data_IF_686036916061
#
_entry.id   IF_686036916061
#
_cell.length_a   1.000
_cell.length_b   1.000
_cell.length_c   1.000
_cell.angle_alpha   90.00
_cell.angle_beta   90.00
_cell.angle_gamma   90.00
#
_symmetry.space_group_name_H-M   'P 1'
#
loop_
_entity.id
_entity.type
_entity.pdbx_description
1 polymer ?
#
# COMPACT_ATOMS: atom_id res chain seq x y z
N UNK A 1 -15.86 -20.65 -5.97
CA UNK A 1 -16.60 -20.94 -6.86
C UNK A 1 -16.68 -22.79 -6.47
N UNK A 2 -15.11 -23.36 -6.83
CA UNK A 2 -15.06 -24.70 -7.05
C UNK A 2 -14.67 -25.41 -5.60
N UNK A 3 -15.06 -24.70 -4.33
CA UNK A 3 -15.18 -25.37 -2.94
C UNK A 3 -13.88 -26.06 -2.60
N UNK A 4 -12.64 -25.33 -2.83
CA UNK A 4 -11.22 -26.09 -2.45
C UNK A 4 -10.94 -25.18 -1.42
N UNK A 5 -11.38 -24.23 -1.27
CA UNK A 5 -11.18 -23.39 0.20
C UNK A 5 -12.21 -22.53 0.48
N UNK A 6 -11.96 -22.37 2.41
CA UNK A 6 -13.27 -21.96 2.60
C UNK A 6 -13.17 -19.88 2.55
N UNK A 7 -12.12 -19.76 2.92
CA UNK A 7 -11.49 -18.39 2.78
C UNK A 7 -9.99 -17.89 2.10
N UNK A 8 -9.51 -16.92 1.54
CA UNK A 8 -8.00 -16.54 1.28
C UNK A 8 -7.86 -15.05 2.10
N UNK A 9 -6.70 -15.43 2.05
CA UNK A 9 -5.64 -14.31 3.10
C UNK A 9 -5.16 -13.11 2.40
N UNK A 10 -5.21 -12.20 2.19
CA UNK A 10 -4.54 -11.31 1.82
C UNK A 10 -3.50 -9.56 2.35
N UNK A 11 -2.58 -9.47 1.55
CA UNK A 11 -2.64 -8.04 1.79
C UNK A 11 -3.47 -7.18 1.22
N UNK A 12 -3.66 -6.22 1.57
CA UNK A 12 -4.84 -5.63 0.76
C UNK A 12 -4.95 -4.71 -0.63
N UNK A 13 -3.65 -3.71 -0.44
CA UNK A 13 -3.57 -3.50 -1.57
C UNK A 13 -3.21 -4.56 -2.62
N UNK A 14 -2.94 -5.69 -2.64
CA UNK A 14 -3.11 -6.56 -3.79
C UNK A 14 -4.80 -7.30 -4.33
N UNK A 15 -5.33 -6.69 -3.47
CA UNK A 15 -6.98 -7.54 -3.65
C UNK A 15 -7.30 -6.38 -4.81
N UNK A 16 -7.95 -6.97 -6.04
CA UNK A 16 -8.79 -6.48 -6.80
C UNK A 16 -9.71 -4.92 -6.37
N UNK A 17 -9.87 -4.17 -7.12
CA UNK A 17 -10.77 -3.00 -6.34
C UNK A 17 -12.27 -3.94 -6.53
N UNK A 18 -12.42 -4.41 -7.29
CA UNK A 18 -13.72 -5.12 -7.56
C UNK A 18 -13.34 -6.59 -7.72
N UNK A 19 -14.20 -7.36 -6.89
CA UNK A 19 -14.08 -8.66 -6.41
C UNK A 19 -15.16 -9.50 -7.48
N UNK A 20 -14.71 -10.84 -7.56
CA UNK A 20 -15.64 -11.57 -8.70
C UNK A 20 -17.38 -11.61 -7.69
N UNK A 21 -17.78 -11.56 -8.71
CA UNK A 21 -19.24 -11.86 -8.12
C UNK A 21 -19.52 -13.17 -7.22
N UNK A 22 -20.06 -13.01 -5.94
CA UNK A 22 -20.03 -13.70 -5.13
C UNK A 22 -19.56 -13.76 -4.05
N UNK A 23 -18.26 -13.02 -3.97
CA UNK A 23 -16.70 -12.45 -3.43
C UNK A 23 -17.13 -11.72 -2.76
N UNK A 24 -16.65 -11.53 -1.56
CA UNK A 24 -17.06 -10.43 -0.15
C UNK A 24 -15.48 -10.56 0.71
N UNK A 25 -14.84 -9.00 1.27
CA UNK A 25 -13.88 -9.42 2.06
C UNK A 25 -14.82 -9.29 3.53
N UNK A 26 -14.80 -10.48 4.12
CA UNK A 26 -15.59 -10.79 5.67
C UNK A 26 -14.64 -10.65 6.64
N UNK A 27 -13.54 -9.73 6.67
CA UNK A 27 -12.81 -9.05 7.81
C UNK A 27 -11.54 -8.26 6.77
N UNK A 28 -11.57 -6.93 7.53
CA UNK A 28 -9.93 -6.84 7.03
C UNK A 28 -9.84 -6.63 8.87
N UNK A 29 -8.76 -6.78 9.07
CA UNK A 29 -7.85 -7.04 10.22
C UNK A 29 -6.72 -5.42 10.61
N UNK A 30 -6.75 -5.36 11.43
CA UNK A 30 -5.96 -4.13 12.45
C UNK A 30 -4.75 -3.98 11.16
N UNK A 31 -4.66 -2.83 10.64
CA UNK A 31 -3.38 -2.11 10.13
C UNK A 31 -2.07 -2.06 10.65
N UNK A 32 -1.03 -3.11 10.24
CA UNK A 32 0.20 -2.52 10.65
C UNK A 32 0.95 -1.26 10.00
N UNK A 33 1.63 -0.85 10.37
CA UNK A 33 2.44 0.09 10.03
C UNK A 33 2.29 0.22 8.04
N UNK A 34 1.88 1.44 7.55
CA UNK A 34 1.34 1.64 6.23
C UNK A 34 2.43 1.99 5.50
N UNK A 35 3.68 2.70 5.57
CA UNK A 35 4.66 3.46 5.06
C UNK A 35 5.65 2.55 4.36
N UNK A 36 5.95 3.54 3.66
CA UNK A 36 7.26 2.56 2.90
C UNK A 36 8.55 2.67 3.74
N UNK A 37 9.32 1.82 2.96
CA UNK A 37 10.39 1.32 3.97
C UNK A 37 11.64 1.41 2.97
N UNK A 38 12.48 2.45 3.48
CA UNK A 38 14.12 2.38 2.33
C UNK A 38 14.81 1.45 3.31
N UNK A 39 15.27 0.72 2.50
CA UNK A 39 16.21 -0.70 2.63
C UNK A 39 17.47 -0.63 2.00
N UNK A 40 18.83 -0.24 2.36
CA UNK A 40 19.57 -0.24 1.90
C UNK A 40 20.99 -0.75 2.96
N UNK A 41 21.94 -1.59 2.25
CA UNK A 41 23.50 -1.53 2.83
C UNK A 41 24.02 -1.00 3.48
N UNK A 42 24.12 0.40 2.62
CA UNK A 42 25.29 1.78 3.04
C UNK A 42 24.57 2.67 3.22
N UNK A 43 23.40 3.02 2.90
CA UNK A 43 22.64 4.27 3.12
C UNK A 43 21.58 4.22 4.31
N UNK A 44 21.42 5.47 4.85
CA UNK A 44 20.73 5.35 6.32
C UNK A 44 19.28 6.14 4.97
N UNK A 45 18.81 6.83 4.43
CA UNK A 45 17.85 7.22 3.82
C UNK A 45 18.29 7.81 2.16
N UNK A 46 16.74 7.90 1.51
CA UNK A 46 17.20 8.78 0.16
C UNK A 46 17.95 9.66 0.02
N UNK A 47 18.28 10.80 0.84
CA UNK A 47 18.46 12.22 1.18
C UNK A 47 20.35 11.12 0.85
N UNK A 48 20.79 10.18 1.26
CA UNK A 48 22.18 10.79 1.41
C UNK A 48 22.66 9.44 0.24
N UNK A 49 21.47 9.32 -1.03
CA UNK A 49 22.07 8.66 -2.00
C UNK A 49 22.94 9.83 -3.36
N UNK A 50 24.45 9.40 -3.48
CA UNK A 50 24.57 9.84 -4.52
C UNK A 50 24.12 9.90 -5.90
N UNK A 51 24.42 11.23 -6.76
CA UNK A 51 23.45 11.50 -7.81
C UNK A 51 24.24 10.27 -8.72
N UNK A 52 23.36 9.54 -9.99
CA UNK A 52 23.01 8.05 -10.36
C UNK A 52 22.89 7.23 -9.57
N UNK A 53 22.77 7.51 -8.49
CA UNK A 53 22.32 5.74 -7.53
C UNK A 53 21.09 5.00 -8.05
N UNK A 54 21.79 4.03 -7.97
CA UNK A 54 20.16 2.93 -8.51
C UNK A 54 18.94 2.62 -7.50
N UNK A 55 17.91 3.15 -7.35
CA UNK A 55 16.54 2.66 -6.67
C UNK A 55 15.73 1.49 -7.26
N UNK A 56 15.80 0.77 -6.50
CA UNK A 56 14.94 -0.19 -6.86
C UNK A 56 13.30 -0.31 -6.63
N UNK A 57 12.74 -0.37 -7.13
CA UNK A 57 10.98 -0.25 -7.29
C UNK A 57 10.14 -0.47 -9.03
N UNK A 58 9.40 -1.71 -8.71
CA UNK A 58 8.14 -1.63 -10.01
C UNK A 58 7.45 -1.02 -9.46
N UNK A 59 6.85 -0.60 -8.54
CA UNK A 59 5.56 0.46 -8.52
C UNK A 59 5.81 1.88 -8.85
N UNK A 60 4.50 1.86 -9.74
CA UNK A 60 5.05 3.49 -10.88
C UNK A 60 4.45 4.35 -9.52
N UNK A 61 3.77 4.49 -8.58
CA UNK A 61 3.73 5.21 -7.63
C UNK A 61 4.82 5.88 -6.53
N UNK A 62 6.04 4.49 -6.32
CA UNK A 62 6.94 4.82 -5.29
C UNK A 62 7.87 5.63 -6.41
N UNK A 63 7.54 5.06 -8.08
CA UNK A 63 8.74 5.39 -8.96
C UNK A 63 8.29 6.87 -9.19
N UNK A 64 7.30 7.36 -9.22
CA UNK A 64 7.13 8.90 -9.28
C UNK A 64 7.35 9.47 -8.09
N UNK A 65 7.08 9.45 -6.74
CA UNK A 65 6.95 10.27 -5.62
C UNK A 65 8.99 10.35 -6.01
N UNK A 66 9.77 9.22 -5.98
CA UNK A 66 11.11 9.19 -5.90
C UNK A 66 11.25 10.10 -6.97
N UNK A 67 10.93 9.81 -8.25
CA UNK A 67 11.47 11.29 -9.17
C UNK A 67 11.07 12.50 -9.31
N UNK A 68 10.08 12.77 -8.44
CA UNK A 68 9.78 14.14 -8.64
C UNK A 68 10.71 14.24 -7.16
N UNK A 69 11.13 13.89 -6.36
CA UNK A 69 11.96 14.62 -5.23
C UNK A 69 13.41 14.36 -5.25
N UNK A 70 13.72 13.55 -6.20
CA UNK A 70 15.05 12.96 -6.25
C UNK A 70 15.60 12.80 -7.84
N UNK A 71 15.81 13.89 -8.79
CA UNK A 71 15.60 13.92 -10.07
C UNK A 71 16.91 13.31 -10.35
N UNK A 72 18.09 13.37 -9.45
CA UNK A 72 19.00 12.89 -9.60
C UNK A 72 19.49 10.94 -9.35
N UNK A 73 18.59 10.61 -9.02
CA UNK A 73 18.57 9.08 -8.65
C UNK A 73 17.88 8.12 -10.03
N UNK A 74 18.42 7.16 -10.55
CA UNK A 74 18.05 6.23 -11.19
C UNK A 74 17.44 5.35 -10.78
N UNK A 75 15.63 4.96 -11.06
CA UNK A 75 15.12 4.29 -10.70
C UNK A 75 14.57 2.64 -11.70
N UNK A 76 15.13 1.78 -11.77
CA UNK A 76 15.34 0.49 -12.16
C UNK A 76 13.95 -0.30 -11.21
N UNK A 77 13.32 -1.01 -12.17
CA UNK A 77 12.52 -2.32 -12.11
C UNK A 77 12.94 -3.14 -11.09
N UNK A 78 12.12 -3.52 -9.94
CA UNK A 78 12.14 -4.75 -9.42
C UNK A 78 11.54 -5.35 -8.77
N UNK A 79 11.51 -7.03 -9.33
CA UNK A 79 10.62 -7.61 -9.38
C UNK A 79 11.14 -9.38 -8.91
N UNK A 80 10.44 -10.00 -7.79
CA UNK A 80 10.40 -11.28 -7.56
C UNK A 80 9.55 -11.24 -6.46
N UNK A 81 9.76 -12.21 -4.92
CA UNK A 81 9.23 -12.43 -3.40
C UNK A 81 10.85 -12.06 -2.90
N UNK A 82 10.10 -11.54 -1.94
CA UNK A 82 10.85 -10.78 -0.74
C UNK A 82 12.55 -10.77 -0.70
N UNK A 83 13.00 -11.88 -0.83
CA UNK A 83 14.31 -12.38 -0.76
C UNK A 83 14.60 -12.86 -2.06
N UNK A 84 13.92 -12.73 -3.38
CA UNK A 84 14.74 -12.22 -4.63
C UNK A 84 15.10 -11.25 -5.03
N UNK A 85 13.99 -9.98 -3.85
CA UNK A 85 14.44 -8.69 -4.08
C UNK A 85 15.47 -7.88 -2.83
N UNK A 86 15.92 -8.58 -1.67
CA UNK A 86 16.97 -8.52 -0.79
C UNK A 86 18.41 -8.74 -1.49
N UNK A 87 18.29 -10.42 -1.92
CA UNK A 87 19.44 -10.98 -2.58
C UNK A 87 19.93 -9.85 -3.83
N UNK A 88 19.03 -9.16 -4.53
CA UNK A 88 19.34 -8.76 -5.63
C UNK A 88 19.85 -7.33 -4.94
N UNK A 89 19.41 -6.66 -3.82
CA UNK A 89 20.09 -5.57 -2.90
C UNK A 89 21.65 -6.14 -2.80
N UNK A 90 21.95 -6.93 -1.87
CA UNK A 90 22.95 -7.48 -1.12
C UNK A 90 24.32 -8.04 -1.90
N UNK A 91 23.78 -8.26 -3.37
CA UNK A 91 24.47 -8.23 -4.54
C UNK A 91 25.39 -6.69 -5.28
N UNK A 92 24.23 -5.90 -4.70
CA UNK A 92 24.71 -4.88 -5.17
C UNK A 92 24.10 -4.14 -6.46
N UNK A 93 23.27 -5.24 -7.26
CA UNK A 93 21.90 -4.31 -8.07
C UNK A 93 21.46 -3.83 -7.70
N UNK A 94 21.41 -2.58 -6.33
CA UNK A 94 20.64 -1.19 -6.23
C UNK A 94 21.80 -1.08 -5.45
N UNK A 95 21.82 0.69 -5.38
CA UNK A 95 21.96 1.47 -3.79
C UNK A 95 20.95 1.19 -2.62
N UNK A 96 20.26 1.15 -3.23
CA UNK A 96 18.42 1.07 -2.16
C UNK A 96 17.10 0.29 -2.84
N UNK A 97 16.13 0.01 -1.93
CA UNK A 97 15.17 -1.00 -2.68
C UNK A 97 13.93 -0.29 -1.35
N UNK A 98 13.15 0.19 -2.59
CA UNK A 98 11.26 0.90 -1.44
C UNK A 98 11.02 -0.39 -1.20
N UNK A 99 10.51 -1.23 -0.18
CA UNK A 99 9.52 -1.99 0.01
C UNK A 99 8.18 -1.48 1.33
N UNK A 100 7.11 -2.20 1.43
CA UNK A 100 6.17 -2.02 2.18
C UNK A 100 7.00 -2.36 4.09
N UNK A 101 6.83 -1.25 4.96
CA UNK A 101 7.18 -1.56 6.56
C UNK A 101 6.42 -2.92 6.78
N UNK A 102 5.46 -2.95 6.69
CA UNK A 102 4.57 -4.08 7.07
C UNK A 102 4.54 -5.46 6.77
N UNK A 103 5.09 -5.66 5.68
CA UNK A 103 5.91 -6.55 5.05
C UNK A 103 6.73 -6.70 5.60
N UNK A 104 8.07 -6.43 5.82
CA UNK A 104 9.37 -6.52 6.63
C UNK A 104 9.18 -7.23 7.98
N UNK A 105 8.28 -6.08 8.97
CA UNK A 105 7.74 -6.72 10.03
C UNK A 105 7.17 -7.96 10.42
N UNK A 106 6.13 -8.36 9.46
CA UNK A 106 5.75 -9.33 9.24
C UNK A 106 6.42 -11.01 8.95
N UNK A 107 7.30 -10.64 8.44
CA UNK A 107 8.54 -11.30 8.64
C UNK A 107 9.70 -11.63 9.31
N UNK A 108 9.59 -10.75 10.64
CA UNK A 108 11.10 -10.62 11.55
C UNK A 108 12.17 -10.09 10.97
N UNK A 109 12.27 -8.78 9.30
CA UNK A 109 12.92 -8.32 8.80
C UNK A 109 13.08 -7.10 9.42
N UNK A 110 12.75 -6.65 10.55
CA UNK A 110 13.10 -4.96 10.80
C UNK A 110 13.99 -4.70 10.95
N UNK A 111 14.85 -5.31 10.98
CA UNK A 111 16.68 -4.89 10.49
C UNK A 111 17.17 -4.44 9.55
N UNK A 112 15.99 -5.17 8.50
CA UNK A 112 16.26 -3.96 7.26
C UNK A 112 15.82 -3.06 6.95
N UNK A 113 14.76 -2.24 7.72
CA UNK A 113 14.14 -1.47 7.63
C UNK A 113 15.10 -0.23 8.08
N UNK A 114 16.11 0.95 7.05
CA UNK A 114 17.10 1.55 7.73
C UNK A 114 16.37 2.69 7.68
N UNK A 115 15.51 3.42 7.39
CA UNK A 115 14.00 4.11 7.19
C UNK A 115 12.60 4.27 6.76
N UNK A 116 12.07 4.65 7.77
CA UNK A 116 10.43 4.44 7.39
C UNK A 116 10.05 5.56 7.07
N UNK A 117 9.52 5.71 5.55
CA UNK A 117 9.74 7.29 4.69
C UNK A 117 8.12 7.43 5.20
N UNK A 118 7.99 8.52 5.69
CA UNK A 118 7.05 9.76 6.00
C UNK A 118 6.09 9.25 4.86
N UNK A 119 4.60 9.80 5.40
CA UNK A 119 3.33 9.60 4.33
C UNK A 119 3.62 10.66 3.12
N UNK A 120 4.41 12.24 3.73
CA UNK A 120 4.58 12.91 3.46
C UNK A 120 5.46 13.56 2.07
N UNK A 121 6.34 12.29 2.34
CA UNK A 121 7.25 11.54 1.43
C UNK A 121 7.01 11.18 0.68
N UNK A 122 6.09 9.70 0.74
CA UNK A 122 6.06 8.95 -0.17
C UNK A 122 4.70 8.30 0.57
N UNK A 123 3.26 8.55 0.10
CA UNK A 123 2.09 8.39 0.51
C UNK A 123 1.86 7.14 0.14
N UNK A 124 1.18 6.41 1.07
CA UNK A 124 1.15 4.98 0.45
C UNK A 124 0.21 4.83 0.07
N UNK A 125 0.28 3.17 -0.62
CA UNK A 125 -1.11 2.75 -1.61
C UNK A 125 -1.98 2.51 -0.83
N UNK A 126 -3.60 2.43 -1.96
CA UNK A 126 -4.68 1.69 -1.21
C UNK A 126 -4.80 0.67 -0.40
N UNK A 127 -5.10 0.47 1.36
CA UNK A 127 -5.01 -0.84 1.51
C UNK A 127 -3.42 -1.04 1.97
N UNK A 128 -2.18 -0.69 1.93
CA UNK A 128 -1.17 -0.44 2.41
C UNK A 128 -1.00 -1.03 3.78
N UNK A 129 -0.19 -2.40 4.57
CA UNK A 129 -0.34 -2.42 5.91
C UNK A 129 -1.46 -3.16 6.41
N UNK A 130 -2.66 -3.25 6.00
CA UNK A 130 -4.15 -3.78 5.80
C UNK A 130 -4.44 -5.20 5.50
N UNK A 131 -4.27 -6.34 6.45
CA UNK A 131 -4.31 -7.79 5.62
C UNK A 131 -5.88 -8.06 5.30
N UNK A 132 -6.40 -8.45 4.68
CA UNK A 132 -7.94 -8.75 4.55
C UNK A 132 -8.17 -10.17 4.22
N UNK A 133 -9.53 -11.01 4.59
CA UNK A 133 -9.76 -12.18 4.59
C UNK A 133 -10.81 -12.32 3.33
N UNK A 134 -11.06 -12.80 2.44
CA UNK A 134 -12.27 -13.05 1.17
C UNK A 134 -12.87 -14.21 1.37
N UNK A 135 -13.66 -13.97 1.33
CA UNK A 135 -15.46 -15.32 1.72
C UNK A 135 -16.30 -15.32 0.37
N UNK A 136 -16.84 -16.27 0.14
CA UNK A 136 -17.82 -16.52 -0.35
C UNK A 136 -19.16 -15.55 0.24
N UNK A 137 -20.19 -15.13 -0.12
CA UNK A 137 -20.75 -13.51 0.19
C UNK A 137 -21.99 -14.57 1.04
N UNK A 138 -22.06 -16.01 1.02
CA UNK A 138 -23.27 -16.62 1.15
C UNK A 138 -22.78 -17.27 2.42
N UNK A 139 -21.55 -17.09 2.59
CA UNK A 139 -20.52 -18.08 3.87
C UNK A 139 -21.41 -16.99 5.30
N UNK A 140 -22.41 -16.73 5.62
CA UNK A 140 -22.82 -16.33 6.84
C UNK A 140 -22.14 -17.24 8.22
N UNK A 141 -21.78 -17.99 8.21
CA UNK A 141 -21.24 -18.98 9.20
C UNK A 141 -19.88 -18.40 9.59
N UNK A 142 -19.20 -18.23 8.05
CA UNK A 142 -17.82 -17.60 8.40
C UNK A 142 -17.68 -16.28 8.80
N UNK A 143 -18.67 -15.62 8.16
CA UNK A 143 -18.79 -14.04 8.83
C UNK A 143 -19.38 -14.08 10.09
N UNK A 144 -19.69 -14.91 10.65
CA UNK A 144 -19.58 -14.50 12.18
C UNK A 144 -18.59 -15.10 13.07
N UNK A 145 -17.84 -15.58 12.33
CA UNK A 145 -16.49 -16.40 12.89
C UNK A 145 -15.26 -15.22 12.89
N UNK A 146 -15.61 -14.84 11.57
CA UNK A 146 -14.49 -13.20 11.32
C UNK A 146 -14.79 -11.93 11.86
N UNK A 147 -16.17 -11.93 12.31
CA UNK A 147 -16.19 -10.69 12.86
C UNK A 147 -15.48 -10.11 14.61
N UNK A 148 -15.14 -11.12 14.94
CA UNK A 148 -14.43 -10.78 16.07
C UNK A 148 -12.97 -10.02 15.64
N UNK A 149 -12.40 -10.41 14.50
CA UNK A 149 -11.24 -10.13 14.00
C UNK A 149 -11.46 -9.04 12.71
N UNK A 150 -11.97 -8.53 12.57
CA UNK A 150 -12.62 -7.23 11.65
C UNK A 150 -12.28 -6.10 12.41
N UNK A 151 -11.31 -5.15 12.25
CA UNK A 151 -10.64 -4.32 12.66
C UNK A 151 -11.63 -3.11 11.99
N UNK A 152 -12.68 -2.48 12.49
CA UNK A 152 -13.87 -1.58 12.13
C UNK A 152 -13.14 -0.33 11.53
N UNK A 153 -12.07 0.14 12.11
CA UNK A 153 -11.72 1.40 11.99
C UNK A 153 -10.32 1.44 10.87
N UNK A 154 -10.21 0.34 10.94
CA UNK A 154 -9.04 -0.15 9.20
C UNK A 154 -9.79 -0.20 7.91
N UNK A 155 -11.05 -0.97 8.27
CA UNK A 155 -12.04 -1.45 7.15
C UNK A 155 -12.90 0.02 6.64
N UNK A 156 -12.82 0.50 7.50
CA UNK A 156 -13.37 2.23 6.86
C UNK A 156 -12.71 2.79 6.25
N UNK A 157 -11.48 3.20 6.59
CA UNK A 157 -10.09 4.08 6.05
C UNK A 157 -9.97 3.52 4.92
N UNK A 158 -9.60 2.20 4.66
CA UNK A 158 -9.49 1.24 3.27
C UNK A 158 -10.24 1.02 2.59
N UNK A 159 -11.40 1.28 2.77
CA UNK A 159 -13.21 1.39 2.12
C UNK A 159 -12.96 2.76 1.77
N UNK A 160 -12.76 3.96 2.00
CA UNK A 160 -12.03 4.95 1.59
C UNK A 160 -10.89 4.96 0.72
N UNK A 161 -10.08 4.55 0.37
CA UNK A 161 -8.88 4.38 0.09
C UNK A 161 -8.99 3.46 -1.40
N UNK A 162 -9.57 2.59 -1.15
CA UNK A 162 -10.22 1.78 -2.50
C UNK A 162 -11.14 2.40 -2.98
N UNK A 163 -12.21 3.26 -2.53
CA UNK A 163 -13.34 3.92 -3.14
C UNK A 163 -12.91 4.93 -4.39
N UNK A 164 -11.54 5.71 -3.69
CA UNK A 164 -10.74 6.35 -5.00
C UNK A 164 -10.18 5.77 -5.75
N UNK A 165 -9.37 4.30 -5.39
CA UNK A 165 -8.77 3.96 -6.52
C UNK A 165 -9.61 3.07 -7.40
N UNK A 166 -11.24 2.74 -7.28
CA UNK A 166 -12.12 2.55 -8.14
C UNK A 166 -12.71 3.55 -8.99
N UNK A 167 -12.35 4.78 -8.77
CA UNK A 167 -13.05 5.84 -9.54
C UNK A 167 -11.54 5.93 -10.76
N UNK A 168 -10.68 5.78 -10.11
CA UNK A 168 -9.65 6.25 -11.29
C UNK A 168 -9.27 4.38 -12.31
N UNK A 169 -10.46 3.62 -12.39
CA UNK A 169 -10.37 2.21 -12.71
C UNK A 169 -9.67 1.31 -12.31
N UNK A 170 -9.08 1.61 -10.68
CA UNK A 170 -8.64 0.35 -9.85
C UNK A 170 -7.08 0.15 -10.54
N UNK A 171 -6.40 0.64 -11.39
CA UNK A 171 -5.22 -0.37 -12.33
C UNK A 171 -4.23 0.38 -11.20
N UNK A 172 -3.27 -0.80 -11.20
CA UNK A 172 -2.04 -0.89 -10.26
C UNK A 172 -1.03 0.08 -11.26
N UNK A 173 -1.16 0.40 -12.54
CA UNK A 173 -0.78 1.05 -13.82
C UNK A 173 -0.65 2.63 -13.77
N UNK A 174 -1.50 2.86 -12.58
CA UNK A 174 -2.05 4.58 -12.25
C UNK A 174 -1.33 5.00 -11.52
N UNK A 175 0.31 6.12 -11.32
CA UNK A 175 0.62 5.88 -10.13
C UNK A 175 -0.23 6.84 -9.19
N UNK A 176 -0.83 5.88 -8.30
CA UNK A 176 -1.76 6.59 -7.67
C UNK A 176 -1.50 6.33 -6.20
N UNK A 177 -1.74 7.17 -5.00
CA UNK A 177 -1.61 6.94 -3.72
C UNK A 177 -2.72 7.55 -3.24
N UNK A 178 -3.30 6.46 -2.33
CA UNK A 178 -4.25 7.18 -1.22
C UNK A 178 -4.27 6.57 0.27
N UNK A 179 -4.11 7.64 1.09
CA UNK A 179 -4.16 6.76 2.62
C UNK A 179 -4.84 7.89 3.61
N UNK A 180 -5.86 6.89 4.03
CA UNK A 180 -6.84 7.69 4.91
C UNK A 180 -6.51 7.01 6.75
N UNK A 181 -6.51 8.09 7.68
CA UNK A 181 -6.58 8.05 9.24
C UNK A 181 -8.37 8.24 9.60
N UNK A 182 -8.00 7.35 10.62
CA UNK A 182 -9.22 7.91 11.50
C UNK A 182 -8.87 8.44 12.92
N UNK A 183 -9.38 9.29 13.46
CA UNK A 183 -9.34 10.07 15.11
C UNK A 183 -10.37 10.35 15.11
N UNK A 184 -10.98 9.22 16.19
CA UNK A 184 -12.64 9.58 16.72
C UNK A 184 -13.54 9.31 15.94
N UNK A 185 -14.44 9.76 15.92
CA UNK A 185 -15.71 9.96 14.63
C UNK A 185 -15.03 10.70 13.18
N UNK A 186 -13.81 11.36 13.17
CA UNK A 186 -13.69 11.73 11.43
C UNK A 186 -12.54 10.90 11.07
N UNK A 187 -12.75 10.56 9.92
CA UNK A 187 -11.63 10.64 8.92
C UNK A 187 -11.28 11.73 7.92
N UNK A 188 -9.62 11.30 7.85
CA UNK A 188 -9.19 12.55 7.05
C UNK A 188 -8.13 11.68 5.94
N UNK A 189 -8.86 11.83 4.79
CA UNK A 189 -7.59 11.29 3.90
C UNK A 189 -7.08 11.87 2.74
N UNK A 190 -5.96 11.44 2.63
CA UNK A 190 -4.83 12.16 1.43
C UNK A 190 -5.00 11.00 0.35
N UNK A 191 -4.63 11.70 -0.98
CA UNK A 191 -4.48 11.17 -1.99
C UNK A 191 -3.82 11.76 -3.20
N UNK A 192 -3.04 11.34 -3.90
CA UNK A 192 -2.51 12.05 -4.97
C UNK A 192 -2.28 10.80 -6.18
N UNK A 193 -2.46 11.67 -7.27
CA UNK A 193 -2.02 10.75 -8.60
C UNK A 193 -0.89 11.69 -9.73
N UNK A 194 -0.24 10.61 -10.06
CA UNK A 194 1.20 11.12 -10.95
C UNK A 194 1.34 10.70 -12.03
N UNK A 195 2.01 11.32 -13.11
CA UNK A 195 2.66 10.75 -14.07
C UNK A 195 4.20 10.03 -13.86
N UNK A 196 3.94 8.75 -14.57
CA UNK A 196 5.25 7.85 -14.42
C UNK A 196 6.77 8.76 -14.31
N UNK A 197 7.14 9.51 -14.84
CA UNK A 197 7.67 10.21 -14.44
C UNK A 197 8.25 11.05 -13.42
N UNK A 198 7.12 11.60 -13.02
CA UNK A 198 7.29 12.18 -11.34
C UNK A 198 7.12 13.50 -11.75
N UNK A 199 6.42 14.32 -13.06
CA UNK A 199 6.79 15.79 -13.44
C UNK A 199 5.57 16.12 -13.08
N UNK A 200 3.92 15.67 -12.94
CA UNK A 200 3.22 15.97 -12.61
C UNK A 200 2.29 15.54 -11.65
N UNK A 201 1.93 16.07 -10.72
CA UNK A 201 1.23 15.05 -9.18
C UNK A 201 0.10 16.58 -9.18
N UNK A 202 -1.02 15.61 -9.38
CA UNK A 202 -2.25 16.33 -8.42
C UNK A 202 -2.66 15.30 -7.00
N UNK A 203 -3.02 16.44 -6.27
CA UNK A 203 -2.56 16.15 -4.78
C UNK A 203 -4.31 16.72 -4.28
N UNK A 204 -4.92 15.96 -3.15
CA UNK A 204 -6.17 16.10 -2.77
C UNK A 204 -6.56 15.58 -1.23
N UNK A 205 -6.90 16.42 -0.56
CA UNK A 205 -7.58 16.07 0.91
C UNK A 205 -8.67 15.95 1.16
N UNK A 206 -9.18 15.46 1.84
CA UNK A 206 -10.84 15.51 2.10
C UNK A 206 -11.26 14.88 3.59
N UNK A 207 -12.20 15.66 4.39
CA UNK A 207 -12.25 15.22 5.88
C UNK A 207 -14.04 14.75 6.06
N UNK A 208 -14.18 13.81 6.44
CA UNK A 208 -15.59 13.66 6.63
C UNK A 208 -16.14 12.46 7.74
N UNK A 209 -17.27 12.00 7.99
CA UNK A 209 -17.92 11.17 8.99
C UNK A 209 -16.97 10.07 8.97
N UNK A 210 -16.76 9.23 10.11
CA UNK A 210 -15.50 7.84 9.44
C UNK A 210 -16.59 6.76 8.96
N UNK A 211 -17.51 6.95 9.21
CA UNK A 211 -18.94 5.91 9.05
C UNK A 211 -19.16 6.01 7.81
N UNK A 212 -18.78 7.36 6.64
CA UNK A 212 -19.22 7.64 5.63
C UNK A 212 -17.91 7.57 4.53
N UNK A 213 -17.40 6.48 4.52
CA UNK A 213 -16.01 6.05 3.72
C UNK A 213 -15.72 6.11 2.23
N UNK A 214 -17.22 5.57 2.02
CA UNK A 214 -17.53 5.76 0.32
C UNK A 214 -17.52 7.21 -0.07
N UNK A 215 -18.14 7.73 0.84
CA UNK A 215 -18.43 9.11 0.30
C UNK A 215 -17.35 10.00 0.37
N UNK A 216 -16.51 9.83 1.06
CA UNK A 216 -15.32 10.97 1.37
C UNK A 216 -14.36 10.05 0.29
N UNK A 217 -14.08 9.01 -0.27
CA UNK A 217 -13.42 8.42 -1.22
C UNK A 217 -14.06 9.06 -2.46
N UNK A 218 -15.21 9.37 -3.21
CA UNK A 218 -15.68 9.90 -3.79
C UNK A 218 -15.52 11.57 -4.11
N UNK A 219 -15.53 12.15 -3.04
CA UNK A 219 -14.90 14.33 -3.19
C UNK A 219 -13.65 14.07 -3.59
#
# INVERSE_FOLDING_TARGET
AEGRADFAVHSLKDVPMELPEGFVLGAVLEREDPRDAFVSNDYAGLDDLPAGAVVGTSSLRRQALIAARYPHLVIKPLRGNLDTRLGKLDRGDYAAIILAVAGLKRLGLESRIRSAIAPEQSLPAPGQGAMAIEILADRTDLQRVLAPINHLATDRAVTAERTLSRTFGGSCQIPLAAFATIDGDRMRMRALVATPDGKQIAEAEAEGPADAPAALGKQ
#
